data_IF_470994016487
#
_entry.id   IF_470994016487
#
_cell.length_a   1.000
_cell.length_b   1.000
_cell.length_c   1.000
_cell.angle_alpha   90.00
_cell.angle_beta   90.00
_cell.angle_gamma   90.00
#
_symmetry.space_group_name_H-M   'P 1'
#
loop_
_entity.id
_entity.type
_entity.pdbx_description
1 polymer ?
#
# COMPACT_ATOMS: atom_id res chain seq x y z
N UNK A 1 -4.96 -4.26 -14.81
CA UNK A 1 -5.30 -2.98 -13.68
C UNK A 1 -3.70 -2.63 -13.58
N UNK A 2 -4.21 -1.11 -14.21
CA UNK A 2 -2.73 -0.15 -13.82
C UNK A 2 -2.05 0.01 -12.47
N UNK A 3 -1.45 0.24 -12.33
CA UNK A 3 -0.45 -0.33 -11.47
C UNK A 3 -1.02 0.72 -10.21
N UNK A 4 -1.51 2.25 -10.92
CA UNK A 4 -2.08 3.45 -9.85
C UNK A 4 -3.40 2.72 -9.22
N UNK A 5 -4.03 1.55 -9.58
CA UNK A 5 -5.43 1.05 -9.44
C UNK A 5 -5.27 -0.19 -8.13
N UNK A 6 -4.14 -1.16 -8.74
CA UNK A 6 -3.26 -1.81 -7.94
C UNK A 6 -2.90 -1.30 -6.51
N UNK A 7 -1.81 -0.19 -6.36
CA UNK A 7 -1.73 0.30 -5.40
C UNK A 7 -2.21 0.97 -4.39
N UNK A 8 -3.71 1.70 -5.06
CA UNK A 8 -4.72 1.92 -4.11
C UNK A 8 -5.77 0.71 -3.33
N UNK A 9 -5.79 0.28 -4.28
CA UNK A 9 -6.59 -1.19 -3.71
C UNK A 9 -6.01 -1.90 -2.81
N UNK A 10 -4.53 -2.61 -2.76
CA UNK A 10 -3.41 -2.76 -1.84
C UNK A 10 -3.85 -2.01 -0.40
N UNK A 11 -3.34 -0.59 -0.68
CA UNK A 11 -3.53 -0.20 0.44
C UNK A 11 -4.55 0.44 1.36
N UNK A 12 -5.54 0.01 0.38
CA UNK A 12 -6.89 0.39 1.13
C UNK A 12 -6.85 -1.03 1.88
N UNK A 13 -6.81 -2.08 1.25
CA UNK A 13 -6.86 -3.55 1.91
C UNK A 13 -6.21 -3.76 2.96
N UNK A 14 -4.90 -3.37 2.91
CA UNK A 14 -3.84 -3.42 4.58
C UNK A 14 -5.15 -2.46 5.38
N UNK A 15 -4.52 -0.94 5.05
CA UNK A 15 -5.31 0.05 6.24
C UNK A 15 -7.02 -0.83 6.45
N UNK A 16 -8.11 -1.04 5.88
CA UNK A 16 -8.43 -2.24 6.43
C UNK A 16 -8.25 -2.58 7.43
N UNK A 17 -7.88 -3.98 7.41
CA UNK A 17 -7.78 -5.10 7.79
C UNK A 17 -6.72 -4.22 9.16
N UNK A 18 -5.86 -3.45 9.17
CA UNK A 18 -5.44 -3.01 10.63
C UNK A 18 -6.65 -2.52 11.48
N UNK A 19 -7.42 -1.14 10.21
CA UNK A 19 -8.65 -0.63 11.39
C UNK A 19 -9.49 -2.10 12.12
N UNK A 20 -9.92 -3.26 10.90
CA UNK A 20 -10.38 -4.44 11.69
C UNK A 20 -9.90 -5.28 12.72
N UNK A 21 -9.03 -5.53 12.79
CA UNK A 21 -8.36 -5.68 13.91
C UNK A 21 -8.36 -4.92 15.60
N UNK A 22 -7.90 -3.44 14.76
CA UNK A 22 -8.14 -2.63 16.35
C UNK A 22 -9.50 -2.55 16.45
N UNK A 23 -10.49 -2.20 15.79
CA UNK A 23 -11.72 -2.27 16.14
C UNK A 23 -12.11 -3.29 17.02
N UNK A 24 -12.01 -4.72 16.51
CA UNK A 24 -12.37 -6.36 17.42
C UNK A 24 -11.43 -6.23 18.84
N UNK A 25 -9.80 -5.73 18.58
CA UNK A 25 -9.48 -5.17 19.89
C UNK A 25 -10.15 -4.70 20.69
N UNK A 26 -10.54 -3.34 20.36
CA UNK A 26 -11.52 -2.29 21.13
C UNK A 26 -12.51 -3.47 21.96
N UNK A 27 -13.62 -3.85 21.07
CA UNK A 27 -14.76 -4.38 21.41
C UNK A 27 -14.08 -5.28 22.54
N UNK A 28 -13.10 -6.25 22.21
CA UNK A 28 -13.03 -7.44 23.25
C UNK A 28 -12.38 -7.05 24.37
N UNK A 29 -11.52 -5.83 24.62
CA UNK A 29 -10.93 -5.08 25.80
C UNK A 29 -11.83 -4.49 26.80
N UNK A 30 -12.75 -3.62 25.52
CA UNK A 30 -13.74 -2.71 26.48
C UNK A 30 -14.88 -3.92 27.89
N UNK A 31 -15.14 -5.01 26.69
CA UNK A 31 -16.35 -5.72 27.40
C UNK A 31 -15.55 -6.73 28.44
N UNK A 32 -14.19 -7.09 28.38
CA UNK A 32 -13.57 -7.72 29.36
C UNK A 32 -13.40 -6.29 30.34
N UNK A 33 -12.92 -5.37 30.23
CA UNK A 33 -12.69 -4.55 31.59
C UNK A 33 -13.65 -4.04 32.26
N UNK A 34 -15.31 -3.85 31.18
CA UNK A 34 -16.42 -3.72 31.84
C UNK A 34 -16.91 -4.84 32.75
N UNK A 35 -16.67 -5.75 32.67
CA UNK A 35 -17.45 -7.17 33.05
C UNK A 35 -16.52 -7.48 34.24
N UNK A 36 -15.44 -7.37 34.46
CA UNK A 36 -14.84 -6.74 35.91
C UNK A 36 -14.89 -6.04 36.40
N UNK A 37 -14.86 -4.70 36.04
CA UNK A 37 -15.22 -3.69 36.91
C UNK A 37 -16.61 -3.73 37.32
N UNK A 38 -17.41 -4.17 36.71
CA UNK A 38 -18.82 -4.80 37.02
C UNK A 38 -19.07 -5.66 38.59
N UNK A 39 -18.02 -6.80 38.26
CA UNK A 39 -18.10 -7.97 39.50
C UNK A 39 -17.25 -6.79 40.37
N UNK A 40 -16.43 -6.19 40.60
CA UNK A 40 -16.08 -5.22 41.54
C UNK A 40 -16.68 -4.46 42.46
N UNK A 41 -17.54 -4.18 41.40
CA UNK A 41 -18.98 -2.95 42.11
C UNK A 41 -19.68 -4.36 42.56
N UNK A 42 -20.20 -5.09 42.54
CA UNK A 42 -20.93 -6.27 43.30
C UNK A 42 -20.71 -6.25 44.56
N UNK A 43 -19.13 -7.11 44.21
CA UNK A 43 -18.23 -7.16 45.37
C UNK A 43 -18.59 -6.42 46.78
N UNK A 44 -18.01 -5.36 46.65
CA UNK A 44 -18.35 -4.26 47.17
C UNK A 44 -19.41 -3.88 47.74
N UNK A 45 -20.66 -3.72 47.07
CA UNK A 45 -21.71 -4.22 47.43
C UNK A 45 -22.12 -5.43 48.30
N UNK A 46 -21.67 -6.06 47.86
CA UNK A 46 -21.87 -7.42 48.99
C UNK A 46 -20.92 -7.48 50.05
N UNK A 47 -20.11 -6.95 50.61
CA UNK A 47 -19.61 -6.63 51.47
C UNK A 47 -20.18 -5.50 52.35
N UNK A 48 -20.62 -4.50 51.87
CA UNK A 48 -21.65 -3.63 52.52
C UNK A 48 -22.45 -4.26 53.08
N UNK A 49 -23.64 -4.96 51.93
CA UNK A 49 -24.80 -5.37 52.57
C UNK A 49 -24.54 -6.95 53.77
N UNK A 50 -23.31 -7.38 53.75
CA UNK A 50 -22.94 -8.69 54.49
C UNK A 50 -22.62 -7.71 55.97
N UNK A 51 -22.20 -6.74 56.22
CA UNK A 51 -21.65 -5.88 57.40
C UNK A 51 -23.53 -5.68 58.16
N UNK A 52 -23.66 -4.66 57.02
CA UNK A 52 -25.09 -4.06 57.57
C UNK A 52 -26.40 -4.99 58.70
N UNK A 53 -26.56 -5.94 57.34
CA UNK A 53 -27.34 -7.37 58.30
C UNK A 53 -26.81 -8.29 58.77
N UNK A 54 -25.66 -8.51 58.95
CA UNK A 54 -24.76 -9.61 59.73
C UNK A 54 -24.27 -8.61 61.52
N UNK A 55 -24.12 -7.91 61.00
CA UNK A 55 -23.32 -6.94 62.21
C UNK A 55 -24.14 -6.43 63.04
N UNK A 56 -25.67 -6.57 62.86
CA UNK A 56 -26.90 -6.04 63.61
C UNK A 56 -26.69 -5.15 64.84
N UNK A 57 -26.49 -3.47 64.20
CA UNK A 57 -26.52 -2.63 64.32
C UNK A 57 -27.81 -1.92 63.98
N UNK A 58 -29.10 -1.48 64.50
CA UNK A 58 -30.47 -1.05 63.79
C UNK A 58 -30.30 0.65 63.47
N UNK A 59 -28.98 0.72 64.22
CA UNK A 59 -28.57 2.31 63.54
C UNK A 59 -27.95 2.08 62.03
N UNK A 60 -27.32 1.22 61.63
CA UNK A 60 -26.77 1.09 60.75
C UNK A 60 -27.07 0.55 59.75
N UNK A 61 -28.50 -0.01 59.97
CA UNK A 61 -29.60 -0.69 58.72
C UNK A 61 -30.34 0.46 58.15
N UNK A 62 -30.85 1.53 58.81
CA UNK A 62 -31.51 2.64 58.82
C UNK A 62 -30.54 3.35 57.57
N UNK A 63 -29.73 3.66 58.11
CA UNK A 63 -28.00 4.35 57.64
C UNK A 63 -27.75 4.20 56.21
N UNK A 64 -27.72 2.59 56.03
CA UNK A 64 -27.61 2.03 55.16
C UNK A 64 -28.71 2.01 53.93
N UNK A 65 -29.51 1.64 54.45
CA UNK A 65 -31.00 1.78 53.07
C UNK A 65 -31.00 3.35 52.97
N UNK A 66 -30.87 4.31 53.81
CA UNK A 66 -30.41 5.73 53.19
C UNK A 66 -30.04 6.34 52.24
N UNK A 67 -28.54 6.12 52.56
CA UNK A 67 -27.22 5.92 51.31
C UNK A 67 -27.46 5.17 50.23
N UNK A 68 -28.12 3.96 50.63
CA UNK A 68 -28.48 3.03 48.92
C UNK A 68 -29.36 3.86 48.58
N UNK A 69 -30.49 4.44 48.69
CA UNK A 69 -31.24 5.34 48.17
C UNK A 69 -31.21 6.31 47.70
N UNK A 70 -30.27 7.58 48.29
CA UNK A 70 -29.49 9.04 48.11
C UNK A 70 -28.17 8.42 47.29
N UNK A 71 -27.21 7.33 47.49
CA UNK A 71 -26.17 6.99 46.97
C UNK A 71 -25.59 6.26 46.24
N UNK A 72 -26.54 5.34 45.79
CA UNK A 72 -26.42 3.96 44.92
C UNK A 72 -27.52 3.60 44.18
N UNK A 73 -27.32 4.22 42.68
CA UNK A 73 -27.82 3.69 41.52
C UNK A 73 -28.04 2.15 41.91
N UNK A 74 -29.54 2.12 41.91
CA UNK A 74 -30.11 0.72 41.98
C UNK A 74 -29.81 0.11 40.97
N UNK A 75 -29.07 -1.34 41.06
CA UNK A 75 -28.94 -2.24 39.88
C UNK A 75 -29.84 -2.87 39.23
N UNK A 76 -30.24 -3.22 38.10
CA UNK A 76 -31.54 -3.51 37.73
C UNK A 76 -31.43 -5.39 38.19
N UNK A 77 -32.72 -5.78 38.48
CA UNK A 77 -32.80 -6.89 38.90
C UNK A 77 -32.01 -7.47 40.57
N UNK A 78 -31.18 -6.72 40.80
CA UNK A 78 -30.57 -6.49 42.28
C UNK A 78 -31.54 -7.57 43.20
N UNK A 79 -30.40 -9.00 43.71
CA UNK A 79 -30.76 -9.73 44.87
C UNK A 79 -29.82 -9.98 45.62
N UNK A 80 -30.18 -10.07 46.70
CA UNK A 80 -29.08 -10.33 47.85
C UNK A 80 -29.56 -11.81 48.76
N UNK A 81 -28.65 -12.70 48.27
CA UNK A 81 -29.12 -14.03 49.15
C UNK A 81 -27.51 -14.33 50.67
N UNK A 82 -28.13 -14.21 51.55
CA UNK A 82 -27.09 -14.67 52.57
C UNK A 82 -27.51 -16.52 53.17
N UNK A 83 -26.69 -17.03 53.10
CA UNK A 83 -26.55 -18.60 52.97
C UNK A 83 -25.75 -19.04 54.29
N UNK A 84 -25.53 -19.89 55.19
CA UNK A 84 -25.09 -20.09 56.07
C UNK A 84 -24.27 -20.92 55.64
N UNK A 85 -22.83 -21.39 56.07
CA UNK A 85 -21.95 -22.47 55.59
C UNK A 85 -22.49 -23.86 55.76
N UNK A 86 -22.75 -24.27 57.10
CA UNK A 86 -23.53 -25.36 57.29
C UNK A 86 -24.40 -26.22 56.48
N UNK A 87 -25.26 -25.21 55.56
CA UNK A 87 -26.18 -25.65 55.10
C UNK A 87 -25.54 -25.75 53.32
N UNK A 88 -24.97 -25.92 52.83
CA UNK A 88 -24.03 -26.47 51.78
C UNK A 88 -23.58 -27.35 51.95
N UNK A 89 -24.60 -28.44 51.55
CA UNK A 89 -24.48 -30.14 51.40
C UNK A 89 -23.63 -30.18 50.23
N UNK A 90 -23.01 -29.22 49.57
CA UNK A 90 -22.17 -29.78 48.41
C UNK A 90 -22.45 -29.90 47.08
N UNK A 91 -24.00 -29.27 47.01
CA UNK A 91 -25.02 -29.34 45.62
C UNK A 91 -24.98 -27.98 45.40
N UNK A 92 -25.38 -28.10 43.94
CA UNK A 92 -25.47 -27.02 42.99
C UNK A 92 -26.93 -26.37 44.14
N UNK A 93 -26.94 -24.71 44.63
CA UNK A 93 -28.06 -24.42 44.80
C UNK A 93 -28.10 -23.26 43.73
N UNK A 94 -29.58 -23.31 43.76
CA UNK A 94 -30.57 -22.48 43.20
C UNK A 94 -30.49 -20.78 43.29
N UNK A 95 -30.39 -19.85 43.01
CA UNK A 95 -30.28 -18.41 43.70
C UNK A 95 -30.72 -17.85 42.58
N UNK A 96 -32.09 -17.05 43.15
CA UNK A 96 -32.58 -15.55 42.01
C UNK A 96 -32.94 -16.47 40.94
N UNK A 97 -33.19 -17.43 40.72
CA UNK A 97 -33.52 -18.42 39.43
C UNK A 97 -32.50 -19.49 38.40
N UNK A 98 -31.16 -19.22 38.75
CA UNK A 98 -30.40 -19.65 38.02
C UNK A 98 -29.76 -20.72 39.45
N UNK A 99 -29.48 -22.13 38.66
CA UNK A 99 -28.22 -23.21 39.23
C UNK A 99 -26.85 -22.90 39.48
N UNK A 100 -26.65 -21.82 40.12
CA UNK A 100 -24.81 -21.72 41.09
C UNK A 100 -23.86 -23.36 40.56
N UNK A 101 -22.82 -23.18 40.33
CA UNK A 101 -22.47 -24.58 40.14
C UNK A 101 -22.03 -24.64 41.70
N UNK A 102 -21.46 -26.29 42.31
CA UNK A 102 -20.80 -26.24 43.66
C UNK A 102 -19.85 -25.43 43.48
N UNK A 103 -18.45 -25.88 42.36
CA UNK A 103 -17.39 -25.00 42.36
C UNK A 103 -17.29 -23.14 42.77
N UNK A 104 -18.55 -22.56 42.40
CA UNK A 104 -18.41 -21.34 42.92
C UNK A 104 -18.61 -20.95 44.74
N UNK A 105 -19.44 -21.56 45.15
CA UNK A 105 -19.22 -21.82 46.84
C UNK A 105 -17.73 -22.25 47.16
N UNK A 106 -17.35 -23.36 46.70
CA UNK A 106 -15.97 -23.68 46.87
C UNK A 106 -15.15 -23.03 46.65
N UNK A 107 -15.30 -22.50 46.02
CA UNK A 107 -14.13 -21.01 45.51
C UNK A 107 -14.27 -20.21 46.59
N UNK A 108 -15.74 -19.64 46.84
CA UNK A 108 -15.70 -18.63 47.66
C UNK A 108 -15.51 -18.92 49.36
N UNK A 109 -15.34 -20.27 50.00
CA UNK A 109 -14.92 -20.42 51.14
C UNK A 109 -13.57 -21.10 51.00
N UNK A 110 -12.98 -21.11 50.34
CA UNK A 110 -11.73 -21.53 50.06
C UNK A 110 -10.35 -19.85 50.03
N UNK A 111 -11.31 -19.38 48.32
CA UNK A 111 -10.18 -18.06 48.18
C UNK A 111 -11.07 -16.34 48.52
N UNK A 112 -12.13 -17.00 49.36
CA UNK A 112 -13.12 -15.95 50.05
C UNK A 112 -13.82 -15.21 49.08
N UNK A 113 -13.42 -15.36 47.94
CA UNK A 113 -15.01 -14.92 46.63
C UNK A 113 -14.46 -15.62 45.60
N UNK A 114 -15.59 -15.46 45.19
CA UNK A 114 -15.89 -15.86 43.63
C UNK A 114 -16.56 -15.18 42.60
N UNK A 115 -16.42 -15.17 41.42
CA UNK A 115 -17.17 -14.18 40.33
C UNK A 115 -17.49 -15.55 39.13
N UNK A 116 -19.56 -15.27 39.06
CA UNK A 116 -19.93 -16.40 38.00
C UNK A 116 -20.97 -15.56 37.12
N UNK A 117 -20.59 -15.76 35.73
CA UNK A 117 -21.98 -14.88 34.64
C UNK A 117 -22.75 -15.92 34.54
N UNK A 118 -23.94 -15.95 34.85
CA UNK A 118 -24.87 -16.76 33.96
C UNK A 118 -26.20 -16.19 33.66
N UNK A 119 -26.66 -16.51 32.21
CA UNK A 119 -27.82 -16.02 31.48
C UNK A 119 -27.01 -14.51 31.46
N UNK A 120 -28.40 -13.29 31.80
CA UNK A 120 -27.93 -12.48 31.92
C UNK A 120 -27.40 -11.35 33.08
N UNK A 121 -26.93 -12.21 33.90
CA UNK A 121 -26.64 -11.76 35.42
C UNK A 121 -25.29 -12.48 35.60
N UNK A 122 -24.65 -11.29 36.38
CA UNK A 122 -23.35 -11.73 37.53
C UNK A 122 -23.86 -11.69 38.62
N UNK A 123 -23.12 -12.99 38.66
CA UNK A 123 -23.01 -13.23 40.69
C UNK A 123 -21.79 -12.77 41.29
N UNK A 124 -21.72 -12.42 42.37
CA UNK A 124 -20.14 -12.44 42.99
C UNK A 124 -20.63 -13.27 44.75
N UNK A 125 -20.25 -13.76 44.74
CA UNK A 125 -20.13 -14.18 46.25
C UNK A 125 -19.12 -13.99 47.25
N UNK A 126 -19.18 -13.56 48.32
CA UNK A 126 -18.06 -13.49 48.96
C UNK A 126 -18.38 -14.52 50.85
N UNK A 127 -17.19 -14.62 51.13
CA UNK A 127 -17.06 -15.34 52.31
C UNK A 127 -17.47 -14.20 53.85
N UNK A 128 -18.09 -14.21 54.17
CA UNK A 128 -17.99 -13.49 55.47
C UNK A 128 -18.19 -14.32 56.77
N UNK A 129 -17.46 -13.79 57.98
CA UNK A 129 -17.09 -14.48 58.95
C UNK A 129 -17.63 -13.47 60.21
N UNK A 130 -18.70 -14.04 60.97
CA UNK A 130 -19.80 -12.91 61.77
C UNK A 130 -20.11 -14.21 63.19
N UNK A 131 -19.79 -13.27 64.49
CA UNK A 131 -20.28 -13.87 65.29
C UNK A 131 -21.17 -14.65 65.48
N UNK A 132 -21.96 -14.59 64.42
CA UNK A 132 -23.27 -15.90 65.01
C UNK A 132 -23.08 -16.86 63.87
N UNK A 133 -22.07 -17.25 63.35
CA UNK A 133 -21.45 -17.91 62.14
C UNK A 133 -21.01 -17.53 60.72
N UNK A 134 -20.49 -18.48 60.32
CA UNK A 134 -19.58 -18.56 58.65
C UNK A 134 -20.80 -18.49 57.74
N UNK A 135 -20.89 -17.18 56.99
CA UNK A 135 -21.64 -16.87 56.09
C UNK A 135 -21.35 -16.63 54.38
N UNK A 136 -21.47 -17.33 53.44
CA UNK A 136 -22.00 -16.83 52.18
C UNK A 136 -22.47 -15.49 51.94
N UNK A 137 -22.24 -14.36 51.63
CA UNK A 137 -23.43 -13.51 50.64
C UNK A 137 -23.39 -13.14 49.29
N UNK A 138 -24.05 -14.14 48.63
CA UNK A 138 -24.41 -14.09 47.19
C UNK A 138 -25.11 -12.44 46.32
N UNK A 139 -24.29 -11.85 45.37
CA UNK A 139 -25.34 -10.83 45.01
C UNK A 139 -25.79 -10.85 43.69
N UNK A 140 -26.48 -10.67 43.31
CA UNK A 140 -27.00 -11.00 41.44
C UNK A 140 -27.36 -10.03 41.23
N UNK A 141 -27.27 -9.45 39.75
CA UNK A 141 -27.52 -8.04 39.48
C UNK A 141 -27.45 -8.41 38.17
N UNK A 142 -28.57 -7.78 36.99
CA UNK A 142 -28.23 -7.66 35.59
C UNK A 142 -27.28 -6.78 34.88
N UNK A 143 -27.21 -6.40 33.96
CA UNK A 143 -26.39 -5.23 33.48
C UNK A 143 -26.78 -4.61 31.84
N UNK A 144 -28.18 -4.65 32.46
CA UNK A 144 -28.96 -3.99 30.83
C UNK A 144 -28.14 -2.76 30.03
N UNK A 145 -27.67 -1.86 31.07
CA UNK A 145 -26.61 -0.89 30.82
C UNK A 145 -25.11 -1.29 30.00
N UNK A 146 -24.62 -2.16 30.40
CA UNK A 146 -23.68 -3.04 29.89
C UNK A 146 -23.94 -3.57 28.67
N UNK A 147 -25.15 -4.21 28.31
CA UNK A 147 -25.68 -4.50 26.70
C UNK A 147 -25.88 -3.33 26.09
N UNK A 148 -26.74 -2.26 26.45
CA UNK A 148 -26.27 -1.28 25.79
C UNK A 148 -25.59 -0.43 25.04
N UNK A 149 -24.81 -0.33 26.11
CA UNK A 149 -23.37 0.01 25.55
C UNK A 149 -22.50 -0.85 25.20
N UNK A 150 -22.52 -1.95 25.16
CA UNK A 150 -21.47 -2.64 23.75
C UNK A 150 -22.29 -2.66 22.95
N UNK A 151 -23.88 -2.67 22.62
CA UNK A 151 -24.28 -2.35 21.08
C UNK A 151 -23.97 -1.16 20.39
N UNK A 152 -24.03 -0.03 21.42
CA UNK A 152 -23.72 1.08 20.77
C UNK A 152 -21.92 1.12 20.35
N UNK A 153 -21.39 0.37 21.37
CA UNK A 153 -19.84 0.37 20.73
C UNK A 153 -19.98 -0.24 19.46
N UNK A 154 -20.46 -1.50 19.30
CA UNK A 154 -20.44 -1.96 18.07
C UNK A 154 -21.19 -0.98 17.11
N UNK A 155 -22.47 -0.49 16.86
CA UNK A 155 -22.90 0.44 16.26
C UNK A 155 -21.23 1.37 15.55
N UNK A 156 -21.18 2.27 16.59
CA UNK A 156 -19.90 3.62 16.32
C UNK A 156 -18.78 2.45 15.58
N UNK A 157 -18.29 1.67 15.93
CA UNK A 157 -16.98 0.72 15.20
C UNK A 157 -17.67 0.21 14.24
N UNK A 158 -18.42 -0.71 13.67
CA UNK A 158 -18.87 -0.60 12.11
C UNK A 158 -19.33 0.68 11.26
N UNK A 159 -19.20 1.84 11.87
CA UNK A 159 -19.97 3.31 11.23
C UNK A 159 -18.42 3.83 10.97
N UNK A 160 -17.40 4.00 11.92
CA UNK A 160 -16.65 4.42 12.08
C UNK A 160 -15.02 3.35 10.79
N UNK A 161 -15.41 2.13 11.09
CA UNK A 161 -14.83 1.32 10.11
C UNK A 161 -15.06 1.56 8.96
N UNK A 162 -16.58 1.61 8.01
CA UNK A 162 -17.11 2.18 7.18
C UNK A 162 -16.95 3.00 6.88
N UNK A 163 -16.61 4.30 7.37
CA UNK A 163 -16.29 5.34 6.99
C UNK A 163 -15.08 5.58 7.06
N UNK A 164 -14.19 4.79 7.33
CA UNK A 164 -12.91 5.26 7.84
C UNK A 164 -12.25 4.67 6.35
N UNK A 165 -12.89 3.32 5.86
CA UNK A 165 -12.25 2.84 4.54
C UNK A 165 -12.89 3.62 3.56
N UNK A 166 -14.23 3.92 3.38
CA UNK A 166 -14.43 5.18 2.38
C UNK A 166 -13.50 6.06 2.52
N UNK A 167 -12.91 6.61 3.34
CA UNK A 167 -11.89 7.81 3.38
C UNK A 167 -10.50 7.26 2.78
N UNK A 168 -10.37 6.16 3.29
CA UNK A 168 -9.11 5.83 3.01
C UNK A 168 -9.08 5.32 1.22
N UNK A 169 -10.15 4.57 0.95
CA UNK A 169 -10.03 4.88 -0.61
C UNK A 169 -10.22 5.96 -1.23
N UNK A 170 -10.64 6.76 -0.83
CA UNK A 170 -11.14 8.18 -1.80
C UNK A 170 -9.75 8.79 -1.88
N UNK A 171 -9.23 9.01 -0.22
CA UNK A 171 -7.67 9.72 -0.70
C UNK A 171 -6.48 8.64 -0.98
N UNK A 172 -7.04 7.67 -0.98
CA UNK A 172 -5.74 6.38 -1.90
C UNK A 172 -5.55 6.72 -3.48
N UNK A 173 -6.95 7.07 -3.89
CA UNK A 173 -7.45 7.22 -5.58
C UNK A 173 -6.72 8.83 -5.46
N UNK A 174 -6.90 9.25 -4.98
CA UNK A 174 -6.20 10.70 -4.73
C UNK A 174 -4.66 10.58 -5.19
N UNK A 175 -4.29 10.20 -4.32
CA UNK A 175 -2.91 10.30 -4.06
C UNK A 175 -2.30 9.87 -5.13
N UNK A 176 -2.54 8.21 -5.66
CA UNK A 176 -2.44 7.61 -6.39
C UNK A 176 -2.15 8.45 -7.90
N UNK A 177 -3.20 9.23 -8.31
CA UNK A 177 -3.72 9.63 -8.99
C UNK A 177 -2.69 11.13 -9.63
N UNK A 178 -2.48 11.47 -8.69
CA UNK A 178 -1.44 12.40 -8.05
C UNK A 178 -0.27 12.44 -8.35
N UNK A 179 0.57 11.33 -7.75
CA UNK A 179 1.78 10.53 -8.08
C UNK A 179 1.95 10.25 -9.13
N UNK A 180 1.27 9.79 -9.76
CA UNK A 180 1.55 8.75 -11.15
C UNK A 180 1.17 9.52 -12.34
N UNK A 181 0.69 11.11 -11.90
CA UNK A 181 0.80 11.91 -12.85
C UNK A 181 1.40 12.30 -13.53
N UNK A 182 2.89 12.71 -13.20
CA UNK A 182 4.09 12.78 -14.20
C UNK A 182 4.48 11.76 -15.09
N UNK A 183 4.79 10.69 -14.54
CA UNK A 183 5.25 9.34 -15.60
C UNK A 183 4.14 9.37 -16.94
N UNK A 184 2.69 9.64 -16.58
CA UNK A 184 1.78 9.65 -17.59
C UNK A 184 2.37 10.77 -18.62
N UNK A 185 2.64 11.57 -17.98
CA UNK A 185 2.82 13.23 -18.75
C UNK A 185 3.95 12.64 -20.04
N UNK A 186 5.14 12.08 -18.96
CA UNK A 186 6.50 11.51 -19.63
C UNK A 186 5.79 10.32 -20.72
N UNK A 187 5.16 9.19 -20.80
CA UNK A 187 4.25 8.06 -21.62
C UNK A 187 3.61 8.90 -22.69
N UNK A 188 3.13 9.80 -22.82
CA UNK A 188 1.92 10.71 -23.58
C UNK A 188 3.22 11.29 -24.37
N UNK A 189 3.73 11.69 -23.83
CA UNK A 189 5.20 13.02 -24.76
C UNK A 189 5.74 11.73 -25.65
N UNK A 190 6.38 10.41 -25.47
CA UNK A 190 7.19 10.09 -25.79
C UNK A 190 6.27 8.92 -26.73
N UNK A 191 4.98 8.57 -26.61
CA UNK A 191 4.23 8.02 -27.14
C UNK A 191 4.07 8.47 -28.91
N UNK A 192 4.33 10.53 -29.01
CA UNK A 192 4.22 11.48 -30.05
C UNK A 192 5.45 11.69 -30.79
N UNK A 193 6.47 11.09 -30.03
CA UNK A 193 8.24 11.44 -30.54
C UNK A 193 8.09 10.04 -31.52
N UNK A 194 9.21 10.52 -33.12
CA UNK A 194 9.16 9.72 -34.36
C UNK A 194 10.64 9.92 -34.70
N UNK A 195 10.65 9.57 -35.82
CA UNK A 195 11.34 9.62 -36.53
C UNK A 195 11.54 11.23 -37.75
N UNK A 196 10.77 11.74 -37.62
CA UNK A 196 9.89 13.29 -37.95
C UNK A 196 10.64 13.72 -36.89
N UNK A 197 10.39 14.14 -36.23
CA UNK A 197 10.07 14.89 -34.79
C UNK A 197 11.19 14.43 -33.49
N UNK A 198 12.24 13.88 -33.91
CA UNK A 198 12.87 13.78 -33.08
C UNK A 198 14.05 14.64 -32.23
N UNK A 199 13.79 16.23 -32.61
CA UNK A 199 13.90 16.93 -31.65
C UNK A 199 13.27 17.66 -30.83
N UNK A 200 12.05 16.82 -30.48
CA UNK A 200 11.13 16.88 -29.36
C UNK A 200 11.82 16.65 -28.13
N UNK A 201 11.79 17.09 -26.57
CA UNK A 201 12.26 16.41 -25.75
C UNK A 201 11.46 16.26 -24.31
N UNK A 202 11.63 15.85 -23.51
CA UNK A 202 10.32 15.18 -22.14
C UNK A 202 10.95 16.63 -21.32
N UNK A 203 10.17 17.25 -20.93
CA UNK A 203 10.05 18.57 -20.22
C UNK A 203 10.84 18.19 -18.44
N UNK A 204 12.03 18.65 -18.70
CA UNK A 204 12.79 19.01 -17.46
C UNK A 204 12.23 19.70 -16.40
N UNK A 205 11.15 19.18 -15.50
CA UNK A 205 11.18 19.97 -14.41
C UNK A 205 12.66 20.57 -13.87
N UNK A 206 12.48 21.63 -13.22
CA UNK A 206 13.58 21.91 -12.16
C UNK A 206 13.35 21.10 -10.51
N UNK A 207 14.52 20.15 -10.96
CA UNK A 207 13.98 19.21 -9.64
C UNK A 207 15.44 18.17 -9.83
N UNK A 208 15.89 17.00 -8.92
CA UNK A 208 16.41 16.17 -8.54
C UNK A 208 15.72 14.77 -8.00
N UNK A 209 14.79 14.16 -8.65
CA UNK A 209 13.82 13.61 -7.90
C UNK A 209 13.69 12.12 -9.34
N UNK A 210 12.98 11.16 -9.35
CA UNK A 210 13.34 10.10 -9.93
C UNK A 210 12.57 10.34 -11.17
N UNK A 211 11.98 11.55 -11.28
CA UNK A 211 10.79 11.55 -12.57
C UNK A 211 11.75 12.81 -13.47
N UNK A 212 12.66 13.55 -12.87
CA UNK A 212 13.88 14.40 -13.40
C UNK A 212 14.71 13.25 -13.94
N UNK A 213 15.35 12.12 -13.70
CA UNK A 213 16.21 11.31 -13.31
C UNK A 213 16.30 10.42 -14.82
N UNK A 214 14.69 9.70 -14.97
CA UNK A 214 14.26 9.12 -16.18
C UNK A 214 14.02 10.52 -16.70
N UNK A 215 13.66 11.70 -17.12
CA UNK A 215 13.61 12.92 -18.08
C UNK A 215 14.88 12.53 -18.98
N UNK A 216 15.88 13.14 -18.02
CA UNK A 216 17.19 13.45 -18.71
C UNK A 216 17.58 11.97 -19.24
N UNK A 217 18.02 10.96 -19.18
CA UNK A 217 18.19 9.68 -19.18
C UNK A 217 17.72 9.26 -20.93
N UNK A 218 16.04 9.98 -21.07
CA UNK A 218 15.56 9.82 -21.64
C UNK A 218 15.90 10.92 -23.31
N UNK A 219 16.23 12.02 -22.38
CA UNK A 219 16.28 12.97 -23.22
C UNK A 219 18.00 12.86 -24.09
N UNK A 220 19.12 12.00 -22.99
CA UNK A 220 20.25 11.63 -23.80
C UNK A 220 19.99 10.54 -24.65
N UNK A 221 19.17 9.74 -24.51
CA UNK A 221 19.12 8.86 -26.06
C UNK A 221 18.43 9.22 -27.22
N UNK A 222 18.00 10.26 -26.71
CA UNK A 222 17.12 11.28 -27.92
C UNK A 222 17.92 11.95 -28.63
N UNK A 223 18.90 12.42 -28.02
CA UNK A 223 20.25 12.81 -28.29
C UNK A 223 21.03 12.26 -29.59
N UNK A 224 21.40 10.95 -28.65
CA UNK A 224 21.92 10.05 -29.35
C UNK A 224 21.56 9.83 -30.63
N UNK A 225 19.93 9.28 -31.04
CA UNK A 225 19.46 8.86 -31.94
C UNK A 225 19.59 9.99 -33.11
N UNK A 226 18.86 11.55 -32.76
CA UNK A 226 18.94 12.13 -33.26
C UNK A 226 20.67 12.44 -33.95
N UNK A 227 21.47 12.41 -33.33
CA UNK A 227 23.06 12.74 -33.89
C UNK A 227 23.19 11.51 -35.30
N UNK A 228 22.61 10.03 -34.53
CA UNK A 228 22.82 9.50 -35.29
C UNK A 228 22.24 9.55 -37.02
N UNK A 229 20.52 9.73 -36.76
CA UNK A 229 19.78 10.26 -37.72
C UNK A 229 20.38 11.43 -38.72
N UNK A 230 20.72 12.02 -38.30
CA UNK A 230 21.65 13.39 -39.13
C UNK A 230 22.15 13.20 -39.55
N UNK A 231 23.27 12.16 -39.03
CA UNK A 231 24.94 11.85 -39.59
C UNK A 231 24.24 10.97 -40.84
N UNK A 232 23.43 9.24 -40.77
CA UNK A 232 22.87 8.94 -41.75
C UNK A 232 22.42 9.78 -42.75
N UNK A 233 21.95 11.09 -42.28
CA UNK A 233 21.13 12.11 -43.28
C UNK A 233 21.81 12.63 -44.43
N UNK A 234 22.91 13.26 -43.42
CA UNK A 234 24.45 14.11 -43.89
C UNK A 234 25.00 13.04 -45.00
N UNK A 235 25.43 11.51 -44.62
CA UNK A 235 26.24 10.57 -45.74
C UNK A 235 25.39 10.36 -46.58
N UNK A 236 23.77 10.14 -46.84
CA UNK A 236 22.84 9.77 -47.73
C UNK A 236 23.00 10.63 -48.80
N UNK A 237 22.82 12.17 -48.33
CA UNK A 237 22.93 13.60 -49.03
C UNK A 237 24.29 13.51 -49.66
N UNK A 238 25.16 13.56 -49.10
CA UNK A 238 26.89 13.50 -49.93
C UNK A 238 27.12 12.64 -50.60
N UNK A 239 26.14 11.34 -50.77
CA UNK A 239 26.83 10.13 -51.24
C UNK A 239 26.12 10.32 -52.60
N UNK A 240 24.56 10.92 -52.83
CA UNK A 240 24.02 11.73 -53.79
C UNK A 240 24.58 13.12 -54.81
N UNK A 241 24.85 13.43 -54.24
CA UNK A 241 25.79 14.80 -54.71
C UNK A 241 27.11 14.03 -55.31
N UNK A 242 28.21 13.10 -54.53
CA UNK A 242 29.40 12.46 -55.57
C UNK A 242 29.07 11.81 -56.38
N UNK A 243 27.79 11.05 -56.69
CA UNK A 243 26.88 10.13 -57.50
C UNK A 243 26.56 10.71 -58.93
N UNK A 244 26.01 12.08 -58.42
CA UNK A 244 25.17 12.96 -59.55
C UNK A 244 26.42 13.54 -60.74
N UNK A 245 27.52 14.20 -59.97
CA UNK A 245 28.40 14.02 -60.95
C UNK A 245 28.89 13.53 -62.20
N UNK A 246 29.93 12.15 -62.01
CA UNK A 246 30.22 11.14 -62.75
C UNK A 246 28.74 10.64 -63.35
N UNK A 247 27.75 10.39 -63.06
CA UNK A 247 26.58 10.43 -63.82
C UNK A 247 26.22 11.21 -65.13
N UNK A 248 26.51 12.44 -64.74
CA UNK A 248 25.72 13.58 -65.85
C UNK A 248 27.29 13.63 -66.30
N UNK A 249 28.31 13.45 -66.58
CA UNK A 249 29.65 13.61 -67.02
C UNK A 249 29.54 12.29 -68.31
N UNK A 250 29.00 10.93 -67.95
CA UNK A 250 28.75 9.93 -68.11
C UNK A 250 27.63 10.11 -69.72
N UNK A 251 26.57 10.93 -68.91
CA UNK A 251 25.18 10.79 -69.80
C UNK A 251 25.92 11.75 -71.05
N UNK A 252 26.21 13.02 -70.67
CA UNK A 252 26.62 14.16 -71.46
C UNK A 252 27.84 13.42 -72.20
N UNK A 253 28.91 12.82 -72.24
CA UNK A 253 29.94 11.97 -73.09
C UNK A 253 29.12 11.15 -74.24
N UNK A 254 28.04 10.32 -73.90
CA UNK A 254 27.07 9.06 -74.16
C UNK A 254 26.19 9.99 -75.30
N UNK A 255 25.42 11.35 -74.97
CA UNK A 255 25.15 12.15 -75.86
C UNK A 255 25.43 12.49 -77.01
N UNK A 256 26.90 13.69 -76.23
CA UNK A 256 27.52 13.59 -77.29
C UNK A 256 28.56 13.21 -78.82
N UNK A 257 28.67 11.85 -77.90
CA UNK A 257 29.42 10.92 -79.05
C UNK A 257 27.94 10.03 -79.70
N UNK A 258 26.76 10.39 -79.50
CA UNK A 258 25.99 9.77 -80.39
C UNK A 258 25.07 10.49 -81.36
N UNK A 259 25.52 11.91 -80.75
CA UNK A 259 24.76 12.98 -81.49
C UNK A 259 25.30 13.54 -82.83
N UNK A 260 26.58 13.52 -83.23
CA UNK A 260 27.18 13.81 -84.76
C UNK A 260 28.39 12.89 -84.40
N UNK A 261 28.46 12.48 -85.81
CA UNK A 261 29.63 11.79 -86.87
C UNK A 261 31.16 12.45 -86.23
N UNK A 262 31.84 11.65 -85.41
CA UNK A 262 33.03 12.06 -84.87
C UNK A 262 34.14 11.42 -85.68
N UNK A 263 34.59 11.65 -85.68
CA UNK A 263 36.83 10.81 -85.65
C UNK A 263 36.97 9.62 -84.65
N UNK A 264 37.45 8.85 -84.70
CA UNK A 264 38.09 7.53 -84.40
C UNK A 264 38.72 8.09 -83.00
N UNK A 265 39.33 8.52 -82.65
CA UNK A 265 40.78 9.47 -81.51
C UNK A 265 39.42 10.17 -80.60
N UNK A 266 38.10 11.04 -81.01
CA UNK A 266 37.46 11.94 -80.48
C UNK A 266 36.50 11.10 -80.08
N UNK A 267 35.96 9.70 -80.20
CA UNK A 267 35.17 8.86 -79.79
C UNK A 267 35.93 7.92 -78.62
N UNK A 268 37.10 7.58 -78.77
CA UNK A 268 37.97 6.59 -77.93
C UNK A 268 37.98 8.01 -76.81
N UNK A 269 38.67 8.97 -76.89
CA UNK A 269 38.12 9.97 -75.76
C UNK A 269 36.93 9.75 -74.71
N UNK A 270 36.34 10.29 -75.77
CA UNK A 270 34.64 10.34 -75.16
C UNK A 270 34.42 9.00 -74.19
N UNK A 271 34.93 7.83 -74.45
CA UNK A 271 35.08 6.50 -74.06
C UNK A 271 35.73 6.16 -73.15
N UNK A 272 37.31 6.66 -73.04
CA UNK A 272 37.55 7.22 -72.25
C UNK A 272 37.27 7.79 -70.74
N UNK A 273 36.73 8.88 -71.13
CA UNK A 273 36.16 9.47 -70.41
C UNK A 273 34.80 8.83 -68.97
N UNK A 274 33.78 8.69 -70.29
CA UNK A 274 32.91 7.29 -69.50
C UNK A 274 33.80 6.50 -68.62
N UNK A 275 34.52 5.51 -68.72
CA UNK A 275 35.40 4.50 -68.19
C UNK A 275 36.18 4.71 -67.38
N UNK A 276 36.55 6.14 -66.77
CA UNK A 276 37.22 6.91 -66.16
C UNK A 276 35.69 6.98 -64.57
N UNK A 277 34.80 8.03 -65.68
CA UNK A 277 33.77 8.17 -64.43
C UNK A 277 33.33 7.28 -63.85
N UNK A 278 32.76 5.51 -64.24
CA UNK A 278 32.72 4.38 -64.22
C UNK A 278 33.31 3.65 -62.72
N UNK A 279 34.52 3.77 -63.12
CA UNK A 279 35.44 3.57 -62.86
C UNK A 279 35.87 4.35 -61.01
N UNK A 280 35.35 5.53 -61.38
CA UNK A 280 35.02 6.13 -59.83
C UNK A 280 33.52 6.29 -59.11
N UNK A 281 32.47 5.99 -60.44
CA UNK A 281 31.36 5.46 -59.04
C UNK A 281 31.45 3.93 -58.88
N UNK A 282 32.45 3.07 -58.92
CA UNK A 282 32.88 1.93 -58.59
C UNK A 282 33.26 2.06 -57.29
N UNK A 283 34.12 2.78 -57.17
CA UNK A 283 34.74 3.14 -56.27
C UNK A 283 33.96 3.83 -54.72
N UNK A 284 33.39 4.70 -55.14
CA UNK A 284 32.33 5.72 -54.52
C UNK A 284 31.38 4.18 -54.18
N UNK A 285 30.53 3.17 -54.47
CA UNK A 285 29.98 1.95 -54.33
C UNK A 285 30.65 1.01 -53.38
N UNK A 286 31.94 0.48 -53.86
CA UNK A 286 32.81 -0.12 -52.17
C UNK A 286 32.98 0.61 -51.49
N UNK A 287 32.96 1.93 -51.27
CA UNK A 287 33.05 2.66 -50.07
C UNK A 287 32.30 2.58 -49.36
N UNK A 288 30.76 2.97 -50.18
CA UNK A 288 29.49 2.66 -49.33
C UNK A 288 29.37 1.58 -48.60
N UNK A 289 29.48 0.10 -49.45
CA UNK A 289 29.41 -1.14 -49.08
C UNK A 289 30.23 -1.34 -47.78
N UNK A 290 31.57 -0.90 -47.91
CA UNK A 290 32.83 -1.18 -46.87
C UNK A 290 32.61 -0.31 -45.45
N UNK A 291 31.56 0.53 -45.64
CA UNK A 291 30.98 1.61 -44.26
C UNK A 291 29.57 0.86 -43.87
N UNK A 292 28.81 0.61 -44.81
CA UNK A 292 27.45 -0.21 -44.42
C UNK A 292 27.93 -1.63 -43.38
N UNK A 293 28.80 -2.31 -43.32
CA UNK A 293 29.31 -3.38 -43.55
C UNK A 293 30.26 -3.55 -42.31
N UNK A 294 30.95 -2.38 -41.64
CA UNK A 294 31.73 -1.66 -40.82
C UNK A 294 30.49 -1.66 -39.62
N UNK A 295 29.66 -1.16 -40.04
CA UNK A 295 28.25 -0.32 -38.66
C UNK A 295 28.64 0.72 -38.29
N UNK A 296 29.16 1.65 -38.75
CA UNK A 296 29.45 2.81 -38.02
C UNK A 296 28.04 3.00 -36.97
N UNK A 297 28.74 2.70 -35.57
CA UNK A 297 27.75 3.07 -34.51
C UNK A 297 28.18 3.62 -33.95
N UNK A 298 29.25 4.78 -34.10
CA UNK A 298 29.17 6.70 -33.57
C UNK A 298 30.17 6.41 -32.58
N UNK A 299 30.71 5.35 -32.02
CA UNK A 299 31.46 4.92 -30.65
C UNK A 299 32.56 3.95 -30.67
N UNK A 300 33.52 5.45 -30.83
CA UNK A 300 35.39 4.59 -30.32
C UNK A 300 35.48 3.92 -31.46
N UNK A 301 36.33 4.49 -32.46
CA UNK A 301 37.63 4.01 -32.97
C UNK A 301 38.68 3.30 -31.67
N UNK A 302 38.53 2.33 -31.55
CA UNK A 302 39.67 1.66 -30.62
C UNK A 302 40.81 2.68 -30.98
N UNK A 303 41.38 3.16 -30.65
CA UNK A 303 42.75 3.76 -30.22
C UNK A 303 44.05 2.41 -29.69
N UNK A 304 44.01 1.81 -30.25
CA UNK A 304 45.01 0.88 -30.27
C UNK A 304 46.07 1.82 -30.43
N UNK A 305 47.17 1.80 -29.13
CA UNK A 305 48.57 1.78 -29.34
C UNK A 305 49.31 0.82 -30.10
N UNK A 306 49.60 1.69 -31.24
CA UNK A 306 50.32 0.65 -32.30
C UNK A 306 51.77 1.25 -32.98
N UNK A 307 52.80 0.00 -32.36
CA UNK A 307 53.97 0.55 -32.45
C UNK A 307 54.10 1.39 -34.19
N UNK A 308 55.02 2.09 -34.23
CA UNK A 308 55.55 2.96 -34.95
C UNK A 308 56.21 1.96 -36.56
N UNK A 309 57.47 0.72 -36.09
CA UNK A 309 57.66 -0.42 -36.45
C UNK A 309 56.95 -1.42 -36.97
N UNK A 310 55.69 -1.51 -36.74
CA UNK A 310 54.34 -1.87 -37.28
C UNK A 310 53.77 -1.42 -38.72
N UNK A 311 54.19 -0.49 -38.72
CA UNK A 311 53.58 0.79 -40.08
C UNK A 311 54.55 1.08 -40.82
N UNK A 312 55.83 0.80 -40.89
CA UNK A 312 56.91 0.24 -41.58
C UNK A 312 57.27 -0.85 -42.38
N UNK A 313 56.42 -1.36 -43.30
CA UNK A 313 56.84 -1.84 -44.67
C UNK A 313 56.72 -1.88 -45.70
#
# INVERSE_FOLDING_TARGET
MKIQTQTAILFTTITALVILLLSVSIYFFTGKFAAVDFYKRLEIRAYIAARVMLEKDETSVAAYSEIRREHLEALPGEKEHFIRVDTLKGNAVNISGAALPASFFNNVIIKGQDYVQKNQYYYTGIFYRDNQGDFIVVLSAGNEVLADTLQNLENFLVLGFLAGIFIVYATSIFFSRYTFRPVRSIIKKVKNINAENLALRLPEKRGKDEIWELSYTFNEMLDRLQTSFEIQNNFVSNASHEFRTPIATILGEAELAISAPRTAEELKTAITIIHKQAEKMRHLSNNLLNLAQTGFDGKRQEWKMIRVDELMW
#
